data_IF_233309440871
#
_entry.id   IF_233309440871
#
_cell.length_a   1.000
_cell.length_b   1.000
_cell.length_c   1.000
_cell.angle_alpha   90.00
_cell.angle_beta   90.00
_cell.angle_gamma   90.00
#
_symmetry.space_group_name_H-M   'P 1'
#
loop_
_entity.id
_entity.type
_entity.pdbx_description
1 polymer ?
#
# COMPACT_ATOMS: atom_id res chain seq x y z
N UNK A 1 -2.65 11.43 -14.31
CA UNK A 1 -2.39 12.37 -15.05
C UNK A 1 -0.98 12.42 -16.19
N UNK A 2 -0.65 11.37 -16.08
CA UNK A 2 0.92 10.82 -17.09
C UNK A 2 -0.40 10.69 -18.37
N UNK A 3 -0.40 9.93 -18.44
CA UNK A 3 -1.21 9.43 -19.95
C UNK A 3 -0.89 10.83 -20.72
N UNK A 4 -2.32 11.61 -20.16
CA UNK A 4 -2.50 13.48 -21.10
C UNK A 4 -0.50 14.13 -21.15
N UNK A 5 -0.08 14.02 -20.62
CA UNK A 5 0.68 14.38 -20.76
C UNK A 5 2.13 13.92 -21.93
N UNK A 6 2.22 12.53 -21.52
CA UNK A 6 2.38 11.33 -22.52
C UNK A 6 1.59 11.60 -24.11
N UNK A 7 0.92 11.54 -24.07
CA UNK A 7 0.06 12.09 -25.69
C UNK A 7 0.49 13.47 -25.89
N UNK A 8 0.50 14.19 -25.57
CA UNK A 8 1.16 15.70 -25.59
C UNK A 8 2.31 15.64 -25.49
N UNK A 9 3.28 14.84 -25.44
CA UNK A 9 4.59 14.90 -25.45
C UNK A 9 5.36 13.55 -27.20
N UNK A 10 4.09 13.40 -27.80
CA UNK A 10 4.07 12.41 -28.53
C UNK A 10 3.58 13.51 -29.90
N UNK A 11 2.68 14.39 -29.75
CA UNK A 11 2.28 15.17 -30.55
C UNK A 11 3.49 16.20 -30.83
N UNK A 12 4.09 16.29 -29.94
CA UNK A 12 4.95 17.74 -29.78
C UNK A 12 5.89 17.27 -30.58
N UNK A 13 6.77 18.58 -31.53
CA UNK A 13 8.16 18.71 -32.55
C UNK A 13 8.97 19.51 -31.80
N UNK A 14 10.38 19.37 -32.26
CA UNK A 14 11.20 20.60 -31.88
C UNK A 14 11.58 20.33 -30.51
N UNK A 15 11.56 22.34 -30.38
CA UNK A 15 11.61 22.02 -28.48
C UNK A 15 10.60 21.74 -28.11
N UNK A 16 9.37 22.17 -28.10
CA UNK A 16 8.21 21.76 -27.66
C UNK A 16 8.15 20.21 -26.99
N UNK A 17 8.81 19.54 -27.47
CA UNK A 17 9.07 18.31 -27.44
C UNK A 17 9.44 17.69 -26.07
N UNK A 18 10.88 18.20 -26.32
CA UNK A 18 11.42 18.40 -25.00
C UNK A 18 10.79 18.62 -23.81
N UNK A 19 10.09 20.02 -23.86
CA UNK A 19 9.30 20.46 -22.95
C UNK A 19 8.61 19.63 -22.51
N UNK A 20 7.66 19.04 -23.16
CA UNK A 20 6.75 18.30 -22.62
C UNK A 20 7.46 16.53 -22.25
N UNK A 21 8.51 16.29 -22.92
CA UNK A 21 9.00 15.64 -22.32
C UNK A 21 9.31 15.12 -21.05
N UNK A 22 9.93 16.48 -20.38
CA UNK A 22 10.35 17.29 -18.90
C UNK A 22 8.71 17.06 -17.77
N UNK A 23 8.26 17.92 -18.35
CA UNK A 23 6.74 18.23 -17.86
C UNK A 23 6.40 16.64 -17.67
N UNK A 24 6.05 15.38 -18.17
CA UNK A 24 5.49 14.40 -18.18
C UNK A 24 7.06 13.55 -17.34
N UNK A 25 7.98 13.86 -17.46
CA UNK A 25 8.85 13.30 -16.09
C UNK A 25 8.50 13.80 -14.96
N UNK A 26 8.09 15.35 -14.44
CA UNK A 26 7.83 15.96 -13.64
C UNK A 26 6.23 15.17 -12.51
N UNK A 27 5.80 15.09 -13.23
CA UNK A 27 4.15 14.22 -13.50
C UNK A 27 4.36 12.66 -12.92
N UNK A 28 5.27 11.93 -13.27
CA UNK A 28 5.47 10.72 -13.37
C UNK A 28 6.25 10.65 -11.96
N UNK A 29 7.31 11.53 -11.88
CA UNK A 29 7.96 11.46 -10.12
C UNK A 29 7.36 11.77 -9.14
N UNK A 30 5.96 12.52 -9.28
CA UNK A 30 5.31 12.74 -8.19
C UNK A 30 4.22 11.71 -8.01
N UNK A 31 3.70 11.28 -9.33
CA UNK A 31 3.31 10.15 -8.93
C UNK A 31 3.32 8.53 -8.39
N UNK A 32 5.22 8.66 -8.60
CA UNK A 32 5.89 7.63 -8.04
C UNK A 32 5.84 7.66 -6.09
N UNK A 33 6.40 9.48 -6.39
CA UNK A 33 6.17 9.90 -4.93
C UNK A 33 5.20 9.80 -3.96
N UNK A 34 3.82 10.28 -4.29
CA UNK A 34 2.72 10.18 -3.69
C UNK A 34 2.25 8.88 -3.37
N UNK A 35 2.60 7.66 -4.43
CA UNK A 35 2.18 6.35 -4.44
C UNK A 35 3.14 5.54 -3.35
N UNK A 36 4.44 6.07 -3.46
CA UNK A 36 5.00 5.54 -1.92
C UNK A 36 4.31 6.15 -1.00
N UNK A 37 4.42 7.58 -0.59
CA UNK A 37 4.12 7.83 0.72
C UNK A 37 2.97 7.02 1.26
N UNK A 38 1.54 6.90 0.24
CA UNK A 38 0.62 6.49 0.69
C UNK A 38 1.29 5.24 0.94
N UNK A 39 1.35 4.47 0.40
CA UNK A 39 2.06 2.44 0.89
C UNK A 39 2.56 2.66 1.90
N UNK A 40 3.21 3.68 2.37
CA UNK A 40 3.92 3.66 3.87
C UNK A 40 2.96 3.96 4.74
N UNK A 41 2.37 5.45 4.54
CA UNK A 41 1.41 5.34 5.78
C UNK A 41 0.16 3.98 5.87
N UNK A 42 0.11 3.34 4.74
CA UNK A 42 -0.84 2.55 4.65
C UNK A 42 -1.09 1.05 5.16
N UNK A 43 0.94 0.71 5.04
CA UNK A 43 1.63 -0.10 6.05
C UNK A 43 1.94 -0.09 6.94
N UNK A 44 2.27 1.06 7.54
CA UNK A 44 2.34 1.63 8.76
C UNK A 44 1.26 1.28 9.48
N UNK A 45 0.44 1.97 9.26
CA UNK A 45 -1.36 2.04 9.67
C UNK A 45 -1.74 0.39 9.96
N UNK A 46 -1.41 -0.83 9.04
CA UNK A 46 -1.89 -1.89 9.49
C UNK A 46 -0.86 -2.58 10.34
N UNK A 47 0.67 -2.35 10.41
CA UNK A 47 1.71 -2.49 11.28
C UNK A 47 0.98 -2.41 12.53
N UNK A 48 0.77 -1.10 13.30
CA UNK A 48 0.41 -0.37 14.66
C UNK A 48 -1.25 -1.25 14.42
N UNK A 49 -1.69 -1.52 14.05
CA UNK A 49 -3.65 -2.32 13.84
C UNK A 49 -2.63 -3.86 14.14
N UNK A 50 -2.22 -4.54 13.33
CA UNK A 50 -1.49 -5.70 14.06
C UNK A 50 -0.85 -5.70 15.74
N UNK A 51 0.02 -4.92 15.83
CA UNK A 51 0.43 -4.87 16.80
C UNK A 51 -0.46 -4.44 17.80
N UNK A 52 -1.93 -4.13 18.11
CA UNK A 52 -2.98 -3.75 18.91
C UNK A 52 -3.36 -5.43 18.68
N UNK A 53 -3.89 -5.94 17.89
CA UNK A 53 -4.10 -7.07 17.80
C UNK A 53 -3.30 -8.19 18.45
N UNK A 54 -2.19 -8.21 18.37
CA UNK A 54 -1.11 -9.15 19.37
C UNK A 54 -0.81 -8.50 20.66
N UNK A 55 -1.16 -7.22 20.68
CA UNK A 55 -1.56 -7.15 22.52
C UNK A 55 -2.79 -7.34 23.45
N UNK A 56 -3.85 -8.06 22.01
CA UNK A 56 -5.06 -8.24 22.83
C UNK A 56 -5.35 -10.18 23.36
N UNK A 57 -5.42 -9.84 24.45
CA UNK A 57 -5.62 -11.53 24.80
C UNK A 57 -7.25 -11.87 24.44
N UNK A 58 -7.92 -10.86 23.46
CA UNK A 58 -8.98 -11.57 23.12
C UNK A 58 -9.22 -12.15 21.64
N UNK A 59 -7.97 -11.54 20.61
CA UNK A 59 -7.78 -12.50 19.27
C UNK A 59 -6.92 -13.10 19.20
N UNK A 60 -6.58 -14.11 18.54
CA UNK A 60 -5.21 -15.23 18.08
C UNK A 60 -4.15 -14.15 17.69
N UNK A 61 -2.73 -14.67 18.70
CA UNK A 61 -1.69 -14.26 17.72
C UNK A 61 -1.34 -14.27 16.92
N UNK A 62 -1.63 -15.36 15.88
CA UNK A 62 -1.04 -15.42 14.42
C UNK A 62 -1.82 -14.29 13.72
N UNK A 63 -3.15 -13.99 14.12
CA UNK A 63 -3.69 -13.09 13.44
C UNK A 63 -2.79 -11.81 13.44
N UNK A 64 -2.53 -10.83 14.53
CA UNK A 64 -1.21 -9.51 14.76
C UNK A 64 -0.40 -9.81 13.83
N UNK A 65 0.51 -10.95 14.41
CA UNK A 65 1.62 -11.19 13.45
C UNK A 65 1.63 -11.48 11.88
N UNK A 66 0.33 -11.80 11.10
CA UNK A 66 -0.08 -11.19 9.96
C UNK A 66 -0.54 -10.20 9.61
N UNK A 67 -1.19 -9.74 10.16
CA UNK A 67 -1.34 -8.52 10.03
C UNK A 67 -0.17 -7.10 9.83
N UNK A 68 0.68 -7.81 10.79
CA UNK A 68 1.95 -6.95 11.35
C UNK A 68 2.92 -6.87 9.86
N UNK A 69 3.08 -8.29 9.72
CA UNK A 69 4.52 -8.80 8.40
C UNK A 69 3.96 -8.22 7.56
N UNK A 70 2.04 -8.46 7.02
CA UNK A 70 1.45 -7.50 5.52
C UNK A 70 1.54 -5.92 5.38
N UNK A 71 1.77 -5.37 6.74
CA UNK A 71 2.11 -3.97 7.22
C UNK A 71 3.17 -3.64 6.42
N UNK A 72 4.21 -4.49 8.04
CA UNK A 72 5.54 -3.85 6.73
C UNK A 72 6.04 -4.19 5.84
N UNK A 73 5.63 -5.50 5.18
CA UNK A 73 5.52 -5.70 3.30
C UNK A 73 5.12 -4.62 2.36
N UNK A 74 3.73 -3.85 3.33
CA UNK A 74 3.44 -2.73 2.44
C UNK A 74 4.63 -1.62 2.15
N UNK A 75 5.40 -1.05 3.74
CA UNK A 75 6.13 -0.67 3.79
C UNK A 75 7.42 -0.37 3.21
N UNK A 76 7.55 -1.65 2.89
CA UNK A 76 9.25 -2.19 2.03
C UNK A 76 8.55 -1.85 0.62
N UNK A 77 7.46 -2.49 0.17
CA UNK A 77 6.91 -1.89 -1.36
C UNK A 77 6.78 -0.77 -1.38
N UNK A 78 6.48 0.55 -0.85
CA UNK A 78 6.80 1.74 -0.95
C UNK A 78 8.15 2.51 -0.77
N UNK A 79 8.92 1.87 -0.01
CA UNK A 79 10.77 2.32 0.08
C UNK A 79 11.12 1.75 -0.97
N UNK A 80 10.80 0.76 -1.79
CA UNK A 80 11.41 -0.12 -3.30
C UNK A 80 10.53 1.05 -4.21
N UNK A 81 9.33 1.42 -4.50
CA UNK A 81 8.67 2.19 -5.33
C UNK A 81 9.71 3.95 -5.11
N UNK A 82 9.80 4.13 -3.63
CA UNK A 82 10.10 5.49 -4.10
C UNK A 82 11.36 5.56 -4.73
N UNK A 83 12.20 4.17 -4.26
CA UNK A 83 13.91 4.03 -4.83
C UNK A 83 13.92 3.93 -6.30
N UNK A 84 12.99 2.75 -6.70
CA UNK A 84 12.83 2.20 -8.16
C UNK A 84 11.95 2.97 -9.18
N UNK A 85 10.73 3.29 -8.77
CA UNK A 85 9.37 3.85 -9.24
C UNK A 85 8.93 2.63 -9.40
N UNK A 86 7.84 2.69 -10.62
CA UNK A 86 6.97 1.21 -10.79
C UNK A 86 7.62 0.09 -11.57
N UNK A 87 8.60 -0.49 -10.85
CA UNK A 87 9.46 -1.26 -11.01
C UNK A 87 8.72 -2.56 -11.10
N UNK A 88 9.41 -3.86 -11.74
CA UNK A 88 8.73 -5.16 -11.26
C UNK A 88 8.96 -5.94 -10.31
N UNK A 89 9.90 -4.97 -9.39
CA UNK A 89 9.79 -5.65 -7.70
C UNK A 89 9.42 -4.70 -7.07
N UNK A 90 9.23 -3.66 -7.16
CA UNK A 90 8.02 -2.55 -6.31
C UNK A 90 6.59 -3.04 -6.37
N UNK A 91 6.39 -3.75 -7.91
CA UNK A 91 4.72 -4.29 -7.96
C UNK A 91 5.11 -5.43 -7.06
N UNK A 92 6.42 -6.74 -7.53
CA UNK A 92 5.71 -7.80 -6.99
C UNK A 92 5.80 -7.81 -5.39
N UNK A 93 6.21 -6.75 -4.53
CA UNK A 93 6.33 -6.18 -3.23
C UNK A 93 5.29 -6.65 -2.76
N UNK A 94 4.86 -4.97 -3.52
CA UNK A 94 3.33 -4.37 -3.13
C UNK A 94 2.39 -5.46 -3.36
N UNK A 95 1.95 -5.86 -4.57
CA UNK A 95 1.03 -7.28 -4.87
C UNK A 95 1.08 -7.93 -3.88
N UNK A 96 2.32 -8.86 -3.45
CA UNK A 96 2.07 -9.93 -2.35
C UNK A 96 2.12 -9.23 -1.17
N UNK A 97 2.19 -8.38 -0.54
CA UNK A 97 1.90 -7.60 0.59
C UNK A 97 0.45 -7.23 0.75
N UNK A 98 -0.67 -6.53 -0.19
CA UNK A 98 -1.43 -6.58 -0.49
C UNK A 98 -2.43 -7.76 -0.95
N UNK A 99 -2.06 -8.73 -1.29
CA UNK A 99 -2.77 -10.35 -1.40
C UNK A 99 -2.62 -10.38 0.11
N UNK A 100 -1.82 -10.82 1.02
CA UNK A 100 -1.45 -11.33 2.21
C UNK A 100 -2.89 -10.37 3.41
N UNK A 101 -2.34 -8.84 3.24
CA UNK A 101 -3.21 -8.41 3.97
C UNK A 101 -4.92 -8.06 3.63
N UNK A 102 -5.04 -8.76 2.21
CA UNK A 102 -6.99 -8.73 2.11
C UNK A 102 -7.14 -10.37 2.48
N UNK A 103 -5.86 -11.15 2.63
CA UNK A 103 -6.60 -12.72 3.22
C UNK A 103 -6.67 -12.17 4.65
N UNK A 104 -5.56 -11.67 5.38
CA UNK A 104 -5.63 -11.01 6.74
C UNK A 104 -6.72 -10.24 7.12
N UNK A 105 -7.80 -9.36 6.41
CA UNK A 105 -8.37 -8.54 6.45
C UNK A 105 -10.01 -9.57 7.09
N UNK A 106 -10.31 -10.22 5.85
CA UNK A 106 -11.20 -10.92 5.68
C UNK A 106 -11.21 -11.90 7.32
N UNK A 107 -10.03 -12.30 7.45
CA UNK A 107 -10.05 -13.32 8.26
C UNK A 107 -10.33 -12.27 9.83
N UNK A 108 -9.84 -11.12 9.84
CA UNK A 108 -10.13 -10.41 11.26
C UNK A 108 -11.44 -10.39 11.24
N UNK A 109 -11.70 -9.68 9.92
CA UNK A 109 -13.42 -8.97 9.80
C UNK A 109 -14.38 -10.69 10.71
N UNK A 110 -14.06 -11.65 9.36
CA UNK A 110 -14.74 -12.68 10.55
C UNK A 110 -14.87 -13.12 12.35
N UNK A 111 -13.40 -12.58 12.60
CA UNK A 111 -13.13 -12.85 13.95
C UNK A 111 -14.25 -12.30 14.52
N UNK A 112 -14.00 -11.04 14.41
CA UNK A 112 -14.90 -9.84 15.11
C UNK A 112 -16.22 -9.96 14.97
N UNK A 113 -16.56 -10.42 13.88
CA UNK A 113 -18.45 -10.89 13.69
C UNK A 113 -18.49 -11.51 14.75
N UNK A 114 -17.48 -12.67 14.43
CA UNK A 114 -17.69 -14.06 15.52
C UNK A 114 -17.40 -13.53 17.10
N UNK A 115 -16.96 -12.66 17.77
CA UNK A 115 -16.90 -12.41 18.96
C UNK A 115 -17.75 -11.07 19.45
N UNK A 116 -18.18 -10.62 18.58
CA UNK A 116 -19.36 -9.74 18.36
C UNK A 116 -20.29 -9.80 19.69
N UNK A 117 -20.83 -11.07 19.44
CA UNK A 117 -22.09 -11.23 20.51
C UNK A 117 -21.93 -11.56 21.72
N UNK A 118 -20.51 -12.20 22.03
CA UNK A 118 -19.96 -12.34 23.03
C UNK A 118 -19.56 -11.35 24.23
N UNK A 119 -19.57 -10.01 23.48
CA UNK A 119 -19.19 -8.94 24.32
C UNK A 119 -20.46 -7.83 25.29
N UNK A 120 -21.44 -8.52 24.24
CA UNK A 120 -23.08 -8.00 24.61
C UNK A 120 -23.14 -8.69 25.54
N UNK A 121 -22.66 -9.97 25.99
CA UNK A 121 -23.61 -10.60 27.52
C UNK A 121 -22.39 -10.22 28.57
N UNK A 122 -21.30 -10.07 28.10
CA UNK A 122 -20.18 -9.89 29.30
C UNK A 122 -20.09 -8.24 29.90
N UNK A 123 -21.07 -7.36 29.71
CA UNK A 123 -20.97 -6.18 29.90
C UNK A 123 -22.59 -5.71 30.68
#
# INVERSE_FOLDING_TARGET
ALKSMVDRWAAATGQEQRIAFEAALAVRQIEIGLASLVSILFGLTWSLYGIAVLRSSRYPKWLGAVGLAGGLGTVTGGIVQASTGFSGSAMTISMTASSLLLIWMISIAVHMWRLAPRLETDG
#
